data_IF_574408697930
#
_entry.id   IF_574408697930
#
_cell.length_a   1.000
_cell.length_b   1.000
_cell.length_c   1.000
_cell.angle_alpha   90.00
_cell.angle_beta   90.00
_cell.angle_gamma   90.00
#
_symmetry.space_group_name_H-M   'P 1'
#
loop_
_entity.id
_entity.type
_entity.pdbx_description
1 polymer ?
#
# COMPACT_ATOMS: atom_id res chain seq x y z
N UNK A 1 -4.30 -5.29 -28.90
CA UNK A 1 -3.65 -6.39 -28.15
C UNK A 1 -3.09 -6.31 -27.11
N UNK A 2 -3.57 -7.20 -26.59
CA UNK A 2 -2.76 -7.07 -24.90
C UNK A 2 -1.78 -8.27 -25.57
N UNK A 3 -0.60 -7.35 -24.23
CA UNK A 3 0.39 -7.84 -24.30
C UNK A 3 0.68 -9.46 -23.40
N UNK A 4 0.10 -10.19 -24.14
CA UNK A 4 -0.06 -11.27 -22.72
C UNK A 4 1.12 -12.36 -22.13
N UNK A 5 2.06 -11.55 -22.42
CA UNK A 5 3.38 -11.83 -21.67
C UNK A 5 3.67 -10.55 -20.84
N UNK A 6 3.04 -9.63 -20.71
CA UNK A 6 3.60 -8.57 -19.92
C UNK A 6 2.47 -8.71 -19.28
N UNK A 7 3.10 -8.23 -17.62
CA UNK A 7 2.10 -7.98 -16.46
C UNK A 7 2.83 -6.75 -15.37
N UNK A 8 1.82 -5.89 -15.55
CA UNK A 8 2.48 -4.44 -14.65
C UNK A 8 2.56 -4.69 -13.50
N UNK A 9 3.53 -4.62 -12.46
CA UNK A 9 3.74 -4.65 -11.38
C UNK A 9 3.60 -3.36 -10.44
N UNK A 10 3.25 -3.48 -9.44
CA UNK A 10 2.86 -1.95 -8.55
C UNK A 10 4.13 -1.50 -8.61
N UNK A 11 4.39 -0.17 -8.70
CA UNK A 11 5.20 0.54 -7.76
C UNK A 11 5.67 0.70 -6.40
N UNK A 12 7.25 1.17 -5.80
CA UNK A 12 7.28 0.72 -4.65
C UNK A 12 6.46 1.19 -3.92
N UNK A 13 5.46 2.22 -3.87
CA UNK A 13 4.84 3.01 -2.85
C UNK A 13 3.34 2.56 -3.17
N UNK A 14 3.19 2.48 -4.83
CA UNK A 14 1.96 1.79 -4.76
C UNK A 14 1.94 0.63 -3.70
N UNK A 15 2.85 -0.51 -4.03
CA UNK A 15 2.84 -1.55 -3.05
C UNK A 15 2.58 -1.64 -1.10
N UNK A 16 3.36 -0.52 -0.86
CA UNK A 16 3.57 -0.35 0.45
C UNK A 16 2.35 0.73 0.99
N UNK A 17 1.39 1.16 0.11
CA UNK A 17 0.34 1.55 0.29
C UNK A 17 -0.54 0.82 0.12
N UNK A 18 -0.87 -0.34 -0.60
CA UNK A 18 -1.62 -1.47 -0.45
C UNK A 18 -1.17 -2.48 0.83
N UNK A 19 0.15 -2.40 0.95
CA UNK A 19 0.39 -3.64 2.13
C UNK A 19 -0.02 -2.72 3.69
N UNK A 20 0.10 -1.42 3.59
CA UNK A 20 -0.35 -0.96 4.69
C UNK A 20 -2.13 -0.63 4.72
N UNK A 21 -2.94 -0.93 3.90
CA UNK A 21 -4.44 -1.26 4.06
C UNK A 21 -4.74 -2.97 4.25
N UNK A 22 -3.74 -3.90 3.90
CA UNK A 22 -4.33 -5.16 4.46
C UNK A 22 -3.54 -5.18 5.54
N UNK A 23 -3.04 -4.39 6.23
CA UNK A 23 -2.23 -5.08 7.22
C UNK A 23 -3.33 -5.26 8.42
N UNK A 24 -3.32 -6.14 9.30
CA UNK A 24 -4.11 -6.20 10.30
C UNK A 24 -4.25 -5.02 11.07
N UNK A 25 -5.45 -4.74 11.58
CA UNK A 25 -5.61 -3.26 12.59
C UNK A 25 -6.62 -3.31 13.31
N UNK A 26 -6.88 -3.01 14.05
CA UNK A 26 -8.12 -2.72 14.74
C UNK A 26 -9.11 -1.19 14.28
N UNK A 27 -8.08 -0.41 14.11
CA UNK A 27 -8.49 0.98 12.83
C UNK A 27 -8.98 0.39 11.79
N UNK A 28 -9.82 1.45 10.75
CA UNK A 28 -9.57 1.29 9.38
C UNK A 28 -8.73 2.24 8.85
N UNK A 29 -7.91 1.37 7.84
CA UNK A 29 -6.95 2.72 6.80
C UNK A 29 -7.44 4.10 6.55
N UNK A 30 -6.89 5.24 6.82
CA UNK A 30 -6.78 5.75 6.16
C UNK A 30 -5.99 7.12 5.76
N UNK A 31 -6.20 7.98 4.72
CA UNK A 31 -4.53 8.45 4.49
C UNK A 31 -3.81 8.57 5.33
N UNK A 32 -3.82 9.43 6.54
CA UNK A 32 -2.60 9.67 7.17
C UNK A 32 -2.72 8.81 7.98
N UNK A 33 -3.11 7.38 8.29
CA UNK A 33 -2.79 6.41 9.20
C UNK A 33 -1.89 5.67 8.37
N UNK A 34 -2.31 5.71 7.10
CA UNK A 34 -1.45 5.06 6.01
C UNK A 34 0.33 5.37 5.86
N UNK A 35 -0.11 6.41 5.68
CA UNK A 35 1.57 7.90 5.32
C UNK A 35 1.85 7.45 6.96
N UNK A 36 1.54 7.55 7.93
CA UNK A 36 2.25 6.89 9.16
C UNK A 36 2.36 5.69 9.44
N UNK A 37 2.17 4.91 8.85
CA UNK A 37 2.18 3.09 8.92
C UNK A 37 3.34 3.15 8.16
N UNK A 38 4.06 3.93 7.19
CA UNK A 38 4.70 3.68 6.08
C UNK A 38 6.16 4.28 6.61
N UNK A 39 5.63 5.50 6.94
CA UNK A 39 6.73 6.08 8.16
C UNK A 39 7.67 5.22 8.84
N UNK A 40 6.98 4.86 9.46
CA UNK A 40 6.92 3.95 10.99
C UNK A 40 7.59 2.86 11.13
N UNK A 41 7.45 1.90 9.77
CA UNK A 41 8.00 0.33 8.97
C UNK A 41 9.50 0.75 7.96
N UNK A 42 9.25 2.16 7.54
CA UNK A 42 10.38 2.39 6.57
C UNK A 42 11.36 3.17 6.84
N UNK A 43 10.96 4.36 8.37
CA UNK A 43 11.83 4.63 8.77
C UNK A 43 11.89 6.26 8.15
N UNK A 44 11.33 6.23 7.17
CA UNK A 44 11.08 7.61 5.57
C UNK A 44 9.45 8.06 5.66
N UNK A 45 9.64 9.26 5.51
CA UNK A 45 8.62 10.53 5.74
C UNK A 45 7.94 10.23 4.37
N UNK A 46 7.12 9.79 3.80
CA UNK A 46 6.26 9.89 2.53
C UNK A 46 5.39 10.88 2.59
N UNK A 47 5.40 11.84 1.27
CA UNK A 47 4.62 12.88 1.36
C UNK A 47 2.90 12.35 1.15
N UNK A 48 1.96 13.27 2.10
CA UNK A 48 0.59 12.82 2.29
C UNK A 48 0.20 12.91 0.30
N UNK A 49 0.66 13.90 -0.11
CA UNK A 49 -0.26 14.25 -1.28
C UNK A 49 -0.12 12.82 -2.48
N UNK A 50 1.67 11.97 -2.44
CA UNK A 50 2.13 10.92 -2.62
C UNK A 50 1.24 10.00 -2.71
N UNK A 51 1.12 9.63 -1.19
CA UNK A 51 0.00 8.57 -0.64
C UNK A 51 -1.41 8.35 -1.20
N UNK A 52 -2.06 10.02 -1.49
CA UNK A 52 -3.35 9.90 -1.82
C UNK A 52 -3.40 9.25 -3.69
N UNK A 53 -2.16 9.51 -4.14
CA UNK A 53 -1.79 9.77 -5.55
C UNK A 53 -1.80 8.27 -5.79
N UNK A 54 -1.36 7.25 -4.86
CA UNK A 54 -0.89 5.74 -4.86
C UNK A 54 -2.42 4.79 -4.50
N UNK A 55 -3.22 5.93 -3.80
CA UNK A 55 -4.88 4.94 -3.36
C UNK A 55 -5.44 5.54 -4.57
N UNK A 56 -5.89 5.98 -5.37
CA UNK A 56 -6.26 6.95 -6.40
C UNK A 56 -5.94 5.75 -7.01
N UNK A 57 -4.72 5.20 -7.67
CA UNK A 57 -4.53 4.38 -8.86
C UNK A 57 -4.44 3.35 -8.13
N UNK A 58 -4.59 2.85 -7.27
CA UNK A 58 -5.00 1.39 -6.80
C UNK A 58 -6.32 0.99 -6.60
N UNK A 59 -7.05 2.26 -6.58
CA UNK A 59 -8.86 2.02 -6.25
C UNK A 59 -9.36 1.59 -8.05
N UNK A 60 -8.30 2.95 -9.09
CA UNK A 60 -8.72 2.73 -10.79
C UNK A 60 -8.48 1.31 -11.01
N UNK A 61 -7.32 0.68 -10.51
CA UNK A 61 -7.15 -0.69 -10.90
C UNK A 61 -7.98 -2.10 -9.94
N UNK A 62 -8.87 -1.77 -9.15
CA UNK A 62 -9.53 -2.39 -8.76
C UNK A 62 -8.98 -3.39 -7.31
N UNK A 63 -8.37 -2.35 -6.74
CA UNK A 63 -7.67 -3.21 -5.67
C UNK A 63 -7.76 -2.48 -4.40
N UNK A 64 -8.41 -1.62 -4.47
CA UNK A 64 -9.22 -0.82 -2.97
C UNK A 64 -10.59 -0.31 -3.21
N UNK A 65 -11.01 -0.74 -2.34
CA UNK A 65 -12.41 0.51 -2.20
C UNK A 65 -12.32 1.47 -1.08
N UNK A 66 -12.91 2.51 -1.81
CA UNK A 66 -13.18 3.46 -0.63
C UNK A 66 -14.45 3.21 -0.35
N UNK A 67 -14.33 4.30 1.12
CA UNK A 67 -15.99 4.04 1.72
C UNK A 67 -15.32 5.55 2.41
N UNK A 68 -16.82 5.94 2.93
CA UNK A 68 -16.48 7.16 3.70
C UNK A 68 -17.22 7.25 4.94
N UNK A 69 -16.56 7.65 6.38
CA UNK A 69 -16.80 7.64 7.23
C UNK A 69 -18.09 8.20 8.14
N UNK A 70 -17.80 8.44 9.53
CA UNK A 70 -18.63 9.23 9.97
C UNK A 70 -18.65 10.52 10.20
N UNK A 71 -19.19 11.75 10.11
CA UNK A 71 -18.21 12.93 10.06
C UNK A 71 -17.74 13.48 11.23
N UNK A 72 -16.40 13.75 11.70
CA UNK A 72 -15.66 14.11 12.52
C UNK A 72 -15.80 15.56 13.14
N UNK A 73 -16.36 15.58 14.28
CA UNK A 73 -16.10 17.06 14.99
C UNK A 73 -14.56 17.60 14.79
N UNK A 74 -13.31 16.92 14.98
CA UNK A 74 -12.25 17.46 14.73
C UNK A 74 -11.62 17.68 13.69
N UNK A 75 -12.65 17.49 12.71
CA UNK A 75 -12.17 17.58 11.35
C UNK A 75 -13.25 18.81 10.04
N UNK A 76 -13.78 19.07 11.54
CA UNK A 76 -14.69 20.38 11.29
C UNK A 76 -16.61 19.45 9.98
N UNK A 77 -16.70 18.56 10.98
CA UNK A 77 -17.57 17.91 10.55
C UNK A 77 -17.58 17.10 8.93
N UNK A 78 -16.30 16.93 8.36
CA UNK A 78 -15.94 16.07 7.56
C UNK A 78 -15.65 15.26 7.60
N UNK A 79 -16.11 14.15 6.89
CA UNK A 79 -16.30 12.83 6.65
C UNK A 79 -14.56 12.26 6.34
N UNK A 80 -14.48 10.99 7.48
CA UNK A 80 -12.85 10.70 6.36
C UNK A 80 -12.92 9.45 5.51
N UNK A 81 -11.94 9.69 4.46
CA UNK A 81 -12.42 8.38 3.49
C UNK A 81 -11.55 7.23 4.29
N UNK A 82 -11.94 6.01 4.41
CA UNK A 82 -11.62 4.44 4.55
C UNK A 82 -10.99 4.12 3.35
N UNK A 83 -10.03 3.00 3.67
CA UNK A 83 -10.10 2.32 2.44
C UNK A 83 -9.92 0.90 2.82
N UNK A 84 -10.30 -0.15 2.09
CA UNK A 84 -9.56 -1.53 2.35
C UNK A 84 -9.43 -2.26 0.72
N UNK A 85 -8.96 -3.16 1.33
CA UNK A 85 -8.44 -4.04 -0.08
C UNK A 85 -9.21 -4.88 -0.77
N UNK A 86 -9.34 -5.19 -1.76
CA UNK A 86 -10.32 -5.83 -2.65
C UNK A 86 -9.79 -7.51 -2.71
N UNK A 87 -10.77 -8.67 -3.00
CA UNK A 87 -10.27 -9.80 -2.49
C UNK A 87 -9.00 -9.40 -4.00
N UNK A 88 -9.17 -9.10 -5.01
CA UNK A 88 -8.08 -9.19 -5.83
C UNK A 88 -6.83 -8.23 -5.66
N UNK A 89 -6.80 -7.38 -4.48
CA UNK A 89 -6.11 -6.25 -4.39
C UNK A 89 -5.09 -7.60 -3.17
N UNK A 90 -5.85 -8.16 -2.71
CA UNK A 90 -5.32 -9.02 -1.16
C UNK A 90 -4.72 -10.07 -2.13
N UNK A 91 -4.94 -10.87 -3.39
CA UNK A 91 -4.11 -11.20 -4.12
C UNK A 91 -2.60 -10.62 -4.79
N UNK A 92 -3.28 -9.68 -5.36
CA UNK A 92 -1.77 -9.00 -5.95
C UNK A 92 -0.93 -8.15 -4.91
N UNK A 93 -1.13 -8.35 -3.73
CA UNK A 93 -0.50 -7.61 -2.49
C UNK A 93 0.53 -9.32 -2.30
N UNK A 94 -0.16 -10.34 -1.83
CA UNK A 94 0.49 -11.74 -1.62
C UNK A 94 1.37 -12.50 -2.97
N UNK A 95 1.24 -12.22 -3.92
CA UNK A 95 2.02 -12.57 -5.68
C UNK A 95 2.96 -11.50 -5.61
N UNK A 96 3.19 -10.23 -5.36
CA UNK A 96 4.04 -9.45 -5.75
C UNK A 96 4.66 -9.59 -4.31
N UNK A 97 4.50 -9.98 -3.32
CA UNK A 97 5.37 -10.28 -2.03
C UNK A 97 6.23 -11.28 -2.00
N UNK A 98 5.04 -12.42 -2.39
CA UNK A 98 5.98 -13.74 -3.24
C UNK A 98 7.26 -13.46 -4.08
N UNK A 99 6.92 -12.64 -4.90
CA UNK A 99 8.26 -12.26 -5.90
C UNK A 99 8.95 -11.90 -5.11
N UNK A 100 8.99 -10.70 -4.70
CA UNK A 100 9.70 -9.96 -3.95
C UNK A 100 10.86 -10.85 -3.24
N UNK A 101 10.10 -11.48 -1.85
CA UNK A 101 10.97 -12.53 -1.65
C UNK A 101 11.78 -13.34 -2.05
N UNK A 102 11.38 -14.45 -3.25
CA UNK A 102 11.83 -15.16 -4.58
C UNK A 102 13.28 -14.39 -4.64
N UNK A 103 13.14 -13.06 -4.77
CA UNK A 103 14.39 -12.45 -5.72
C UNK A 103 15.21 -11.83 -4.87
N UNK A 104 14.93 -11.32 -3.55
CA UNK A 104 15.81 -10.97 -2.49
C UNK A 104 16.32 -12.23 -1.12
N UNK A 105 16.09 -13.04 -1.79
CA UNK A 105 16.53 -14.26 -0.89
C UNK A 105 17.60 -14.41 -0.89
N UNK A 106 18.49 -14.15 -1.46
CA UNK A 106 20.10 -14.65 -1.67
C UNK A 106 20.76 -12.96 -2.01
N UNK A 107 19.81 -12.04 -1.13
CA UNK A 107 20.94 -10.78 -1.16
C UNK A 107 22.12 -10.84 0.14
N UNK A 108 23.19 -10.33 -0.59
CA UNK A 108 24.33 -10.28 0.25
C UNK A 108 24.32 -9.03 1.44
N UNK A 109 24.94 -9.45 2.43
CA UNK A 109 25.57 -8.34 3.50
C UNK A 109 25.18 -6.85 3.06
N UNK A 110 24.52 -6.71 2.75
CA UNK A 110 24.85 -4.67 3.24
C UNK A 110 26.35 -4.20 3.76
N UNK A 111 26.77 -4.99 4.89
CA UNK A 111 27.99 -4.37 5.09
C UNK A 111 29.39 -5.00 4.58
N UNK A 112 28.92 -5.41 3.28
CA UNK A 112 30.55 -5.88 2.31
C UNK A 112 30.86 -6.80 2.97
N UNK A 113 30.10 -7.74 3.90
CA UNK A 113 31.39 -9.12 4.19
C UNK A 113 30.73 -10.03 3.25
N UNK A 114 31.16 -11.13 3.45
CA UNK A 114 31.10 -12.13 2.57
C UNK A 114 29.92 -12.93 3.66
N UNK A 115 28.72 -13.35 3.12
CA UNK A 115 27.63 -14.08 3.79
C UNK A 115 28.07 -15.54 4.07
#
# INVERSE_FOLDING_TARGET
MEDMGKREYLGQLELMVLLAVVRPSSQKAYGVSIARNIARSSGRQVALASVYAALERLEKKGFLLSSLGEPVVERGGKARTYFRATPTGMREARQTQATLMRLSGDLPDLTGEPA
#
